data_IF_664258171759
#
_entry.id   IF_664258171759
#
_cell.length_a   1.000
_cell.length_b   1.000
_cell.length_c   1.000
_cell.angle_alpha   90.00
_cell.angle_beta   90.00
_cell.angle_gamma   90.00
#
_symmetry.space_group_name_H-M   'P 1'
#
loop_
_entity.id
_entity.type
_entity.pdbx_description
1 polymer ?
#
# COMPACT_ATOMS: atom_id res chain seq x y z
N UNK A 1 -23.02 -4.10 -4.31
CA UNK A 1 -22.83 -2.58 -4.72
C UNK A 1 -22.93 -2.15 -6.19
N UNK A 2 -21.69 -3.23 -6.53
CA UNK A 2 -21.22 -2.87 -8.00
C UNK A 2 -23.01 -2.99 -8.74
N UNK A 3 -23.51 -4.14 -8.68
CA UNK A 3 -24.76 -4.82 -9.14
C UNK A 3 -25.60 -3.63 -9.17
N UNK A 4 -26.21 -3.13 -7.92
CA UNK A 4 -27.26 -1.73 -7.82
C UNK A 4 -26.59 -1.08 -8.37
N UNK A 5 -25.20 -0.46 -8.73
CA UNK A 5 -24.71 0.35 -9.59
C UNK A 5 -25.30 0.14 -11.01
N UNK A 6 -24.67 -0.72 -11.77
CA UNK A 6 -25.28 -1.63 -12.72
C UNK A 6 -26.50 -1.40 -13.53
N UNK A 7 -27.45 -1.93 -12.75
CA UNK A 7 -28.70 -1.85 -12.74
C UNK A 7 -29.42 -0.25 -12.90
N UNK A 8 -28.74 0.43 -11.89
CA UNK A 8 -29.01 1.87 -11.94
C UNK A 8 -28.69 2.34 -13.37
N UNK A 9 -27.95 1.81 -13.95
CA UNK A 9 -27.46 2.41 -15.23
C UNK A 9 -28.09 2.38 -16.57
N UNK A 10 -28.62 0.80 -15.89
CA UNK A 10 -29.20 0.08 -16.85
C UNK A 10 -30.87 0.56 -17.11
N UNK A 11 -31.44 1.26 -15.78
CA UNK A 11 -32.62 1.85 -15.82
C UNK A 11 -32.60 2.95 -16.35
N UNK A 12 -31.06 3.60 -16.19
CA UNK A 12 -31.57 5.23 -16.15
C UNK A 12 -31.53 4.98 -17.72
N UNK A 13 -30.95 4.38 -18.74
CA UNK A 13 -30.29 4.37 -19.88
C UNK A 13 -32.12 3.48 -20.33
N UNK A 14 -32.50 2.65 -19.80
CA UNK A 14 -33.71 2.74 -20.47
C UNK A 14 -34.49 3.41 -20.41
N UNK A 15 -34.64 4.40 -19.33
CA UNK A 15 -35.82 5.56 -19.43
C UNK A 15 -34.98 6.85 -20.10
N UNK A 16 -34.71 6.78 -20.82
CA UNK A 16 -33.79 7.83 -21.87
C UNK A 16 -33.92 7.24 -23.15
N UNK A 17 -34.55 6.68 -23.16
CA UNK A 17 -34.49 5.63 -24.63
C UNK A 17 -33.50 4.88 -25.39
N UNK A 18 -32.33 4.90 -24.56
CA UNK A 18 -31.48 3.87 -25.52
C UNK A 18 -31.76 2.67 -26.05
N UNK A 19 -30.96 2.28 -27.02
CA UNK A 19 -31.32 1.19 -28.05
C UNK A 19 -29.75 -0.09 -27.33
N UNK A 20 -30.32 -0.34 -25.90
CA UNK A 20 -29.67 -1.28 -25.61
C UNK A 20 -29.72 -2.83 -25.94
N UNK A 21 -28.85 -3.33 -26.89
CA UNK A 21 -29.11 -5.16 -26.56
C UNK A 21 -28.37 -5.85 -25.80
N UNK A 22 -28.68 -6.99 -25.81
CA UNK A 22 -28.97 -8.10 -25.18
C UNK A 22 -26.70 -8.19 -24.64
N UNK A 23 -25.94 -7.72 -25.56
CA UNK A 23 -24.34 -7.52 -25.05
C UNK A 23 -24.15 -6.47 -24.01
N UNK A 24 -25.13 -5.75 -24.39
CA UNK A 24 -24.72 -4.23 -23.64
C UNK A 24 -25.12 -4.66 -21.98
N UNK A 25 -26.23 -5.18 -21.98
CA UNK A 25 -26.54 -5.39 -20.81
C UNK A 25 -26.29 -6.43 -19.91
N UNK A 26 -25.22 -7.31 -20.66
CA UNK A 26 -24.41 -8.40 -20.06
C UNK A 26 -23.09 -7.90 -19.72
N UNK A 27 -22.47 -6.82 -20.23
CA UNK A 27 -20.97 -5.90 -20.36
C UNK A 27 -21.45 -5.57 -18.80
N UNK A 28 -22.87 -4.21 -18.66
CA UNK A 28 -23.10 -3.82 -17.76
C UNK A 28 -23.19 -4.38 -16.83
N UNK A 29 -23.41 -5.22 -16.66
CA UNK A 29 -23.73 -6.49 -14.99
C UNK A 29 -22.31 -7.27 -15.03
N UNK A 30 -21.85 -7.66 -16.00
CA UNK A 30 -20.57 -8.35 -15.75
C UNK A 30 -19.66 -7.49 -15.40
N UNK A 31 -19.39 -6.21 -15.38
CA UNK A 31 -18.32 -4.98 -15.08
C UNK A 31 -18.87 -4.82 -13.92
N UNK A 32 -20.25 -4.87 -13.52
CA UNK A 32 -21.46 -4.12 -12.54
C UNK A 32 -20.52 -5.29 -10.83
N UNK A 33 -20.57 -6.56 -11.55
CA UNK A 33 -20.05 -7.80 -10.71
C UNK A 33 -18.31 -7.76 -10.73
N UNK A 34 -17.70 -7.71 -11.44
CA UNK A 34 -15.95 -7.32 -11.43
C UNK A 34 -15.72 -6.25 -11.04
N UNK A 35 -16.37 -5.34 -10.91
CA UNK A 35 -15.61 -3.93 -10.27
C UNK A 35 -15.43 -4.45 -9.15
N UNK A 36 -15.86 -4.45 -8.06
CA UNK A 36 -15.39 -4.74 -6.96
C UNK A 36 -14.76 -5.74 -6.44
N UNK A 37 -14.63 -6.94 -7.32
CA UNK A 37 -13.80 -7.86 -7.08
C UNK A 37 -12.89 -7.34 -7.52
N UNK A 38 -12.39 -6.51 -8.64
CA UNK A 38 -11.06 -5.88 -8.82
C UNK A 38 -10.73 -5.19 -7.93
N UNK A 39 -11.35 -3.83 -7.32
CA UNK A 39 -11.41 -3.70 -5.95
C UNK A 39 -10.41 -3.87 -4.85
N UNK A 40 -11.09 -5.09 -4.27
CA UNK A 40 -10.76 -6.29 -3.30
C UNK A 40 -9.29 -6.14 -3.25
N UNK A 41 -9.07 -7.21 -5.00
CA UNK A 41 -8.01 -7.39 -5.11
C UNK A 41 -6.54 -6.55 -5.51
N UNK A 42 -7.32 -5.07 -6.14
CA UNK A 42 -6.14 -4.10 -6.14
C UNK A 42 -5.77 -3.48 -4.50
N UNK A 43 -6.91 -3.50 -3.53
CA UNK A 43 -6.39 -3.54 -2.26
C UNK A 43 -5.89 -4.43 -1.51
N UNK A 44 -5.94 -5.56 -1.77
CA UNK A 44 -5.28 -6.82 -1.67
C UNK A 44 -3.65 -6.96 -1.79
N UNK A 45 -3.31 -6.03 -2.65
CA UNK A 45 -1.71 -5.69 -3.02
C UNK A 45 -1.06 -4.83 -2.34
N UNK A 46 -1.56 -3.89 -1.91
CA UNK A 46 -1.17 -2.82 -0.52
C UNK A 46 -0.84 -4.04 0.49
N UNK A 47 0.36 -2.57 1.31
CA UNK A 47 0.56 -2.94 2.57
C UNK A 47 0.13 -2.93 4.03
N UNK A 48 -1.53 -2.09 3.84
CA UNK A 48 -2.39 -2.18 4.86
C UNK A 48 -3.34 -3.59 4.65
N UNK A 49 -3.53 -4.77 3.97
CA UNK A 49 -3.56 -5.60 3.93
C UNK A 49 -5.46 -5.71 4.00
N UNK A 50 -6.18 -6.93 3.86
CA UNK A 50 -7.15 -7.33 3.64
C UNK A 50 -8.24 -8.23 4.32
N UNK A 51 -9.30 -8.45 4.18
CA UNK A 51 -10.32 -9.72 4.95
C UNK A 51 -11.33 -10.12 3.81
N UNK A 52 -10.74 -10.72 2.45
CA UNK A 52 -11.58 -10.84 1.43
C UNK A 52 -12.38 -12.02 2.01
N UNK A 53 -12.23 -12.77 3.27
CA UNK A 53 -12.79 -14.19 3.00
C UNK A 53 -13.60 -14.02 5.13
N UNK A 54 -13.57 -13.19 5.32
CA UNK A 54 -14.47 -12.55 6.58
C UNK A 54 -16.22 -12.72 6.07
N UNK A 55 -16.65 -13.24 6.92
CA UNK A 55 -16.72 -13.51 8.18
C UNK A 55 -16.08 -15.19 8.24
N UNK A 56 -15.56 -15.69 7.36
CA UNK A 56 -15.08 -17.29 7.22
C UNK A 56 -13.97 -17.24 7.96
N UNK A 57 -12.93 -16.58 7.29
CA UNK A 57 -11.88 -16.31 7.73
C UNK A 57 -11.13 -14.59 8.16
N UNK A 58 -10.81 -14.74 9.52
CA UNK A 58 -10.63 -13.82 10.37
C UNK A 58 -9.22 -13.37 10.61
N UNK A 59 -8.28 -13.67 9.57
CA UNK A 59 -6.48 -13.26 9.65
C UNK A 59 -6.84 -12.12 8.35
N UNK A 60 -5.56 -11.49 8.31
CA UNK A 60 -5.33 -10.93 7.49
C UNK A 60 -4.41 -11.09 6.14
N UNK A 61 -4.74 -10.76 5.11
CA UNK A 61 -4.09 -10.66 3.79
C UNK A 61 -3.38 -9.40 2.98
N UNK A 62 -1.97 -9.99 3.07
CA UNK A 62 -1.12 -8.67 2.55
C UNK A 62 -0.34 -8.99 1.36
N UNK A 63 -0.26 -7.45 0.07
CA UNK A 63 0.26 -8.29 -1.03
C UNK A 63 1.63 -7.55 -0.92
N UNK A 64 1.70 -6.20 -0.11
CA UNK A 64 3.20 -5.77 -0.02
C UNK A 64 4.02 -5.21 -1.23
N UNK A 65 2.84 -5.20 -2.29
CA UNK A 65 3.07 -5.07 -3.68
C UNK A 65 3.59 -3.33 -4.48
N UNK A 66 1.80 -3.19 -4.38
CA UNK A 66 1.85 -1.63 -5.07
C UNK A 66 1.53 -0.92 -4.33
N UNK A 67 1.59 0.71 -4.03
CA UNK A 67 1.15 1.75 -3.42
C UNK A 67 -0.53 2.10 -4.19
N UNK A 68 -0.88 2.88 -2.95
CA UNK A 68 -2.41 2.36 -3.31
C UNK A 68 -3.17 3.57 -4.25
N UNK A 69 -2.46 4.47 -4.48
CA UNK A 69 -2.79 5.37 -5.70
C UNK A 69 -0.94 5.03 -7.31
N UNK A 70 -1.59 4.33 -7.89
CA UNK A 70 -0.54 4.11 -8.90
C UNK A 70 -0.76 4.71 -9.90
N UNK A 71 0.28 5.51 -10.56
CA UNK A 71 0.20 6.20 -11.62
C UNK A 71 0.12 5.81 -12.97
N UNK A 72 0.86 4.82 -13.13
CA UNK A 72 1.21 3.62 -13.91
C UNK A 72 -0.04 2.78 -14.35
N UNK A 73 -1.14 2.49 -13.63
CA UNK A 73 -1.97 2.01 -13.77
C UNK A 73 -2.90 2.71 -14.83
N UNK A 74 -3.36 4.46 -14.50
CA UNK A 74 -3.94 5.06 -14.81
C UNK A 74 -2.98 5.67 -16.62
N UNK A 75 -1.90 5.85 -16.28
CA UNK A 75 -0.72 5.93 -17.89
C UNK A 75 -1.10 4.73 -18.83
N UNK A 76 -1.08 3.60 -18.44
CA UNK A 76 -1.40 2.12 -19.28
C UNK A 76 -2.40 2.17 -19.78
N UNK A 77 -3.50 2.45 -19.03
CA UNK A 77 -4.94 2.24 -19.31
C UNK A 77 -5.83 3.29 -20.51
N UNK A 78 -5.24 4.81 -20.22
CA UNK A 78 -5.94 5.73 -20.60
C UNK A 78 -6.00 5.96 -21.82
N UNK A 79 -4.83 6.03 -22.81
CA UNK A 79 -4.73 6.05 -23.74
C UNK A 79 -5.50 5.55 -24.79
N UNK A 80 -5.70 3.93 -24.64
CA UNK A 80 -6.60 3.06 -24.95
C UNK A 80 -7.92 3.27 -25.07
N UNK A 81 -8.41 3.13 -23.98
CA UNK A 81 -10.14 4.03 -23.52
C UNK A 81 -10.08 5.25 -23.86
N UNK A 82 -9.40 6.07 -24.17
CA UNK A 82 -9.37 7.76 -24.86
C UNK A 82 -9.65 7.21 -26.29
N UNK A 83 -9.18 6.32 -26.60
CA UNK A 83 -9.60 6.05 -28.32
C UNK A 83 -10.77 5.30 -28.64
N UNK A 84 -11.10 4.84 -27.85
CA UNK A 84 -12.38 3.84 -27.66
C UNK A 84 -13.61 5.71 -27.22
N UNK A 85 -13.44 6.34 -26.68
CA UNK A 85 -13.81 7.68 -26.25
C UNK A 85 -14.72 8.28 -26.48
N UNK A 86 -16.08 8.32 -27.14
CA UNK A 86 -17.28 8.53 -27.87
C UNK A 86 -17.72 10.14 -27.44
N UNK A 87 -17.94 10.48 -26.18
CA UNK A 87 -18.10 11.71 -25.72
C UNK A 87 -17.36 12.75 -25.16
N UNK A 88 -17.61 13.65 -24.80
CA UNK A 88 -16.70 15.03 -24.15
C UNK A 88 -16.47 14.87 -23.03
N UNK A 89 -17.62 14.10 -22.01
CA UNK A 89 -17.58 14.39 -20.65
C UNK A 89 -16.55 12.65 -20.12
N UNK A 90 -16.96 11.93 -21.35
CA UNK A 90 -15.72 10.21 -20.97
C UNK A 90 -14.37 11.33 -21.26
N UNK A 91 -14.39 11.49 -22.35
CA UNK A 91 -12.54 12.35 -22.16
C UNK A 91 -12.02 13.14 -21.64
N UNK A 92 -12.96 14.14 -20.64
CA UNK A 92 -12.56 14.79 -20.01
C UNK A 92 -12.09 14.01 -18.83
N UNK A 93 -12.88 13.26 -18.04
CA UNK A 93 -12.70 12.44 -16.91
C UNK A 93 -11.32 11.79 -17.20
N UNK A 94 -11.00 11.13 -18.34
CA UNK A 94 -9.77 10.19 -18.69
C UNK A 94 -8.42 11.53 -18.87
N UNK A 95 -8.49 12.04 -20.03
CA UNK A 95 -7.93 13.80 -19.34
C UNK A 95 -6.94 14.24 -18.01
N UNK A 96 -8.19 14.24 -17.20
CA UNK A 96 -8.04 14.66 -15.78
C UNK A 96 -7.08 13.77 -15.08
N UNK A 97 -7.67 12.23 -15.20
CA UNK A 97 -6.78 11.02 -14.83
C UNK A 97 -5.44 11.27 -15.40
N UNK A 98 -4.97 11.70 -17.18
CA UNK A 98 -3.60 11.90 -16.97
C UNK A 98 -3.02 13.24 -16.80
N UNK A 99 -3.87 14.11 -16.61
CA UNK A 99 -2.96 15.17 -15.54
C UNK A 99 -2.86 14.68 -14.05
N UNK A 100 -3.56 14.21 -13.35
CA UNK A 100 -3.20 13.63 -12.24
C UNK A 100 -2.28 13.00 -12.12
N UNK A 101 -2.19 11.53 -12.99
CA UNK A 101 -1.20 10.72 -12.99
C UNK A 101 0.20 11.30 -13.87
N UNK A 102 0.50 12.41 -14.40
CA UNK A 102 1.67 13.09 -15.07
C UNK A 102 2.42 14.05 -14.00
N UNK A 103 1.10 15.09 -14.02
CA UNK A 103 0.81 16.36 -13.26
C UNK A 103 1.39 15.73 -11.71
N UNK A 104 0.86 15.45 -10.65
CA UNK A 104 0.91 15.23 -9.27
C UNK A 104 2.64 14.93 -9.12
N UNK A 105 3.02 13.82 -9.76
CA UNK A 105 4.64 13.35 -9.56
C UNK A 105 5.65 14.38 -10.01
N UNK A 106 5.66 15.57 -10.20
CA UNK A 106 5.93 17.09 -10.43
C UNK A 106 5.75 17.78 -9.26
N UNK A 107 4.51 17.72 -8.68
CA UNK A 107 4.40 18.90 -7.75
C UNK A 107 4.85 18.12 -6.11
N UNK A 108 4.83 16.69 -6.52
CA UNK A 108 5.37 16.24 -5.26
C UNK A 108 6.93 15.22 -5.53
N UNK A 109 7.71 16.12 -5.88
CA UNK A 109 9.05 16.15 -6.32
C UNK A 109 9.58 14.36 -5.07
N UNK A 110 9.44 14.87 -3.93
CA UNK A 110 9.85 14.10 -3.02
C UNK A 110 9.40 12.87 -2.90
N UNK A 111 8.16 12.39 -3.53
CA UNK A 111 7.59 11.15 -3.30
C UNK A 111 7.96 10.09 -4.90
N UNK A 112 8.64 11.01 -5.67
CA UNK A 112 8.27 10.45 -7.24
C UNK A 112 10.28 11.18 -7.80
N UNK A 113 11.11 10.42 -7.91
CA UNK A 113 12.27 10.60 -8.38
C UNK A 113 12.40 11.20 -9.89
N UNK A 114 13.48 11.80 -10.32
CA UNK A 114 13.19 12.79 -11.46
C UNK A 114 12.87 11.25 -12.67
N UNK A 115 13.99 10.80 -12.71
CA UNK A 115 14.29 9.06 -13.73
C UNK A 115 12.79 8.96 -13.68
N UNK A 116 12.05 8.29 -12.76
CA UNK A 116 10.84 8.29 -12.85
C UNK A 116 9.56 8.78 -13.47
N UNK A 117 9.83 10.42 -13.21
CA UNK A 117 8.79 11.62 -13.64
C UNK A 117 9.02 11.39 -15.19
N UNK A 118 10.16 11.18 -15.56
CA UNK A 118 10.19 11.03 -17.09
C UNK A 118 10.16 9.78 -18.00
N UNK A 119 10.21 8.46 -17.01
CA UNK A 119 9.74 7.41 -17.63
C UNK A 119 8.06 6.95 -17.96
N UNK A 120 7.37 7.90 -16.61
CA UNK A 120 6.13 8.49 -16.75
C UNK A 120 5.31 8.79 -18.18
N UNK A 121 6.11 9.91 -18.74
CA UNK A 121 6.45 10.74 -19.83
C UNK A 121 6.67 9.43 -21.27
N UNK A 122 7.67 9.12 -20.84
CA UNK A 122 8.07 8.15 -22.16
C UNK A 122 7.12 6.94 -22.03
N UNK A 123 6.64 6.27 -20.93
CA UNK A 123 5.82 5.05 -21.21
C UNK A 123 4.57 5.89 -21.87
N UNK A 124 3.60 6.65 -21.12
CA UNK A 124 2.64 7.54 -21.38
C UNK A 124 2.64 8.23 -22.95
N UNK A 125 3.92 8.30 -23.94
CA UNK A 125 3.56 8.65 -25.27
C UNK A 125 3.81 6.98 -26.10
N UNK A 126 4.87 6.17 -25.35
CA UNK A 126 4.07 4.85 -26.12
C UNK A 126 3.08 4.22 -26.11
N UNK A 127 2.36 4.55 -24.92
CA UNK A 127 1.21 4.14 -25.03
C UNK A 127 0.26 4.45 -25.87
N UNK A 128 0.49 5.64 -26.38
CA UNK A 128 -0.38 6.95 -26.96
C UNK A 128 -0.18 6.09 -28.46
N UNK A 129 0.76 6.18 -28.87
CA UNK A 129 1.59 5.26 -29.97
C UNK A 129 0.78 4.31 -30.30
N UNK A 130 1.18 2.92 -29.24
CA UNK A 130 0.40 2.13 -29.63
C UNK A 130 -1.16 2.15 -29.31
N UNK A 131 -1.78 2.84 -28.66
CA UNK A 131 -3.02 2.78 -28.60
C UNK A 131 -4.00 3.73 -30.35
N UNK A 132 -2.71 4.05 -30.90
CA UNK A 132 -3.43 5.04 -32.18
C UNK A 132 -3.23 3.74 -33.46
N UNK A 133 -1.91 3.28 -33.43
CA UNK A 133 -1.36 2.41 -34.38
C UNK A 133 -2.07 0.87 -34.58
N UNK A 134 -2.52 0.26 -33.20
CA UNK A 134 -3.50 -1.06 -32.99
C UNK A 134 -4.89 -0.75 -32.86
N UNK A 135 -5.74 -0.90 -33.66
CA UNK A 135 -7.17 -0.86 -33.76
C UNK A 135 -7.92 -2.40 -33.40
N UNK A 136 -9.31 -2.19 -32.83
CA UNK A 136 -10.45 -3.61 -32.51
C UNK A 136 -9.61 -4.18 -31.37
N UNK A 137 -9.56 -5.86 -31.19
CA UNK A 137 -9.30 -6.87 -30.29
C UNK A 137 -7.73 -6.54 -30.09
N UNK A 138 -7.02 -5.87 -31.11
CA UNK A 138 -5.21 -6.14 -30.88
C UNK A 138 -5.42 -4.75 -29.82
N UNK A 139 -6.02 -3.99 -30.30
CA UNK A 139 -5.58 -2.56 -28.93
C UNK A 139 -6.19 -2.86 -27.84
N UNK A 140 -7.57 -3.06 -27.67
CA UNK A 140 -8.33 -4.03 -26.20
C UNK A 140 -6.97 -4.91 -25.93
N UNK A 141 -6.16 -6.13 -26.47
CA UNK A 141 -5.41 -6.77 -25.56
C UNK A 141 -4.38 -6.08 -25.32
N UNK A 142 -3.59 -5.11 -26.02
CA UNK A 142 -2.61 -4.51 -25.55
C UNK A 142 -2.99 -3.51 -24.21
N UNK A 143 -3.68 -2.72 -24.45
CA UNK A 143 -4.16 -2.26 -23.19
C UNK A 143 -4.43 -3.16 -21.90
N UNK A 144 -5.27 -3.93 -22.06
CA UNK A 144 -5.26 -4.94 -20.57
C UNK A 144 -3.84 -5.64 -20.32
N UNK A 145 -2.86 -6.30 -21.46
CA UNK A 145 -1.99 -6.49 -21.04
C UNK A 145 -1.19 -5.38 -20.22
N UNK A 146 -1.15 -4.12 -20.76
CA UNK A 146 -0.45 -3.35 -20.44
C UNK A 146 -0.90 -2.84 -18.95
N UNK A 147 -2.05 -2.59 -18.84
CA UNK A 147 -2.85 -2.63 -17.51
C UNK A 147 -2.66 -3.45 -16.15
N UNK A 148 -2.74 -4.64 -16.59
CA UNK A 148 -2.34 -6.14 -16.31
C UNK A 148 -0.79 -6.45 -15.36
N UNK A 149 -0.01 -5.66 -16.62
CA UNK A 149 1.05 -6.12 -16.71
C UNK A 149 1.68 -5.40 -15.69
N UNK A 150 1.12 -3.92 -14.92
CA UNK A 150 1.95 -3.40 -14.22
C UNK A 150 1.99 -3.86 -12.58
N UNK A 151 0.62 -4.63 -12.02
CA UNK A 151 0.46 -5.44 -10.72
C UNK A 151 1.52 -6.59 -11.12
N UNK A 152 1.61 -7.42 -12.43
CA UNK A 152 2.68 -8.39 -12.29
C UNK A 152 4.06 -8.04 -12.13
N UNK A 153 4.61 -6.86 -12.68
CA UNK A 153 5.80 -6.38 -12.70
C UNK A 153 6.22 -5.98 -11.27
N UNK A 154 5.14 -5.35 -10.22
CA UNK A 154 5.21 -4.93 -8.81
C UNK A 154 5.37 -6.23 -7.67
N UNK A 155 4.47 -7.09 -8.38
CA UNK A 155 4.53 -8.29 -7.80
C UNK A 155 5.68 -9.07 -7.67
N UNK A 156 6.37 -9.37 -8.89
CA UNK A 156 7.60 -9.83 -8.81
C UNK A 156 8.63 -9.26 -8.41
N UNK A 157 8.82 -7.66 -8.47
CA UNK A 157 9.35 -6.73 -7.72
C UNK A 157 9.31 -7.15 -6.20
N UNK A 158 8.12 -7.34 -5.47
CA UNK A 158 7.87 -7.21 -4.31
C UNK A 158 8.34 -8.64 -3.50
N UNK A 159 8.44 -9.76 -4.44
CA UNK A 159 9.12 -11.35 -3.86
C UNK A 159 10.57 -10.89 -3.73
N UNK A 160 11.31 -9.99 -4.95
CA UNK A 160 12.64 -9.65 -4.95
C UNK A 160 13.17 -8.83 -3.31
N UNK A 161 12.07 -7.96 -3.36
CA UNK A 161 12.23 -6.83 -2.41
C UNK A 161 12.41 -7.99 -0.99
N UNK A 162 11.27 -8.28 -0.53
CA UNK A 162 11.43 -8.91 0.40
C UNK A 162 12.49 -10.18 1.29
N UNK A 163 12.80 -10.47 -0.28
CA UNK A 163 13.82 -11.85 -0.21
C UNK A 163 15.24 -11.10 0.21
N UNK A 164 15.96 -10.02 -0.51
CA UNK A 164 16.56 -9.09 -0.09
C UNK A 164 16.59 -7.92 1.15
N UNK A 165 15.74 -8.01 1.55
CA UNK A 165 15.70 -7.19 2.76
C UNK A 165 15.20 -8.17 3.88
N UNK A 166 15.24 -9.28 3.79
CA UNK A 166 15.43 -10.34 4.92
C UNK A 166 16.48 -11.17 4.68
N UNK A 167 17.18 -11.01 3.81
CA UNK A 167 18.95 -11.37 3.73
C UNK A 167 19.53 -10.47 4.32
N UNK A 168 19.48 -9.47 4.44
CA UNK A 168 20.03 -8.21 4.79
C UNK A 168 19.64 -8.17 5.98
N UNK A 169 18.79 -8.09 6.78
CA UNK A 169 18.38 -8.26 8.16
C UNK A 169 18.93 -9.45 8.79
N UNK A 170 19.22 -10.86 8.23
CA UNK A 170 19.45 -11.98 8.95
C UNK A 170 21.32 -11.71 9.19
N UNK A 171 21.99 -10.94 8.04
CA UNK A 171 23.09 -10.90 7.74
C UNK A 171 23.75 -10.12 8.90
N UNK A 172 23.31 -8.54 9.18
CA UNK A 172 23.15 -7.57 9.75
C UNK A 172 22.68 -7.28 11.17
N UNK A 173 22.10 -8.57 11.34
CA UNK A 173 21.54 -8.40 13.21
C UNK A 173 21.27 -9.99 13.48
N UNK A 174 22.16 -10.80 13.71
CA UNK A 174 22.09 -12.11 13.58
C UNK A 174 21.91 -12.70 15.13
N UNK A 175 21.51 -11.68 15.65
CA UNK A 175 20.91 -11.80 17.45
C UNK A 175 19.68 -11.55 17.34
N UNK A 176 18.91 -11.33 16.21
CA UNK A 176 17.60 -11.27 16.56
C UNK A 176 16.71 -11.91 15.44
N UNK A 177 15.17 -11.90 16.07
CA UNK A 177 14.48 -13.02 15.07
C UNK A 177 13.74 -11.86 14.08
N UNK A 178 14.02 -11.93 13.08
CA UNK A 178 13.06 -11.57 12.18
C UNK A 178 11.87 -11.90 12.31
N UNK A 179 10.36 -11.47 12.33
CA UNK A 179 9.23 -11.72 12.66
C UNK A 179 8.20 -11.77 11.50
N UNK A 180 8.68 -10.08 10.87
CA UNK A 180 7.52 -9.57 9.70
C UNK A 180 8.63 -8.49 8.60
N UNK A 181 8.50 -8.87 7.64
CA UNK A 181 8.85 -7.48 6.94
C UNK A 181 7.99 -6.73 6.11
N UNK A 182 7.65 -5.37 6.66
CA UNK A 182 6.32 -5.10 6.02
C UNK A 182 6.31 -4.35 4.87
N UNK A 183 6.60 -4.83 3.34
CA UNK A 183 7.18 -3.76 2.05
C UNK A 183 6.25 -2.91 1.51
N UNK A 184 6.82 -2.04 1.01
CA UNK A 184 5.70 -1.12 0.06
C UNK A 184 7.14 -0.52 -1.15
N UNK A 185 6.08 -0.76 -2.51
CA UNK A 185 7.22 0.10 -3.38
C UNK A 185 7.41 1.97 -3.08
N UNK A 186 7.64 2.38 -3.69
CA UNK A 186 7.40 3.49 -3.87
C UNK A 186 6.42 4.18 -5.41
N UNK A 187 5.34 5.04 -5.34
CA UNK A 187 4.90 5.59 -6.37
C UNK A 187 5.27 5.16 -8.05
N UNK A 188 4.93 4.60 -8.89
CA UNK A 188 5.64 4.27 -10.18
C UNK A 188 6.71 3.32 -9.85
N UNK A 189 7.66 3.13 -9.45
CA UNK A 189 8.55 2.96 -9.33
C UNK A 189 8.82 1.19 -8.42
N UNK A 190 9.04 0.38 -9.49
CA UNK A 190 9.38 -0.93 -9.08
C UNK A 190 10.67 -0.80 -8.69
N UNK A 191 11.65 0.06 -8.70
CA UNK A 191 13.23 -0.22 -8.00
C UNK A 191 13.59 0.46 -6.66
N UNK A 192 12.65 1.19 -6.27
CA UNK A 192 12.38 1.68 -5.00
C UNK A 192 11.84 1.37 -3.63
N UNK A 193 12.48 0.49 -2.70
CA UNK A 193 11.20 0.47 -1.70
C UNK A 193 11.50 0.74 -0.11
N UNK A 194 10.57 0.64 0.37
CA UNK A 194 10.73 0.90 1.80
C UNK A 194 9.94 -0.35 2.60
N UNK A 195 10.65 -0.54 3.56
CA UNK A 195 10.25 -1.69 4.82
C UNK A 195 10.08 -1.19 6.00
N UNK A 196 9.03 -1.58 6.64
CA UNK A 196 9.22 -1.75 8.37
C UNK A 196 9.92 -3.20 8.70
N UNK A 197 11.22 -3.26 9.29
CA UNK A 197 11.27 -4.78 9.63
C UNK A 197 10.98 -4.65 11.40
N UNK A 198 10.16 -5.78 11.48
CA UNK A 198 9.39 -6.33 12.82
C UNK A 198 10.21 -7.60 13.36
N UNK A 199 11.34 -7.57 14.01
CA UNK A 199 12.04 -8.60 15.01
C UNK A 199 11.55 -8.89 16.34
N UNK A 200 12.20 -9.59 16.83
CA UNK A 200 12.17 -10.10 18.68
C UNK A 200 13.72 -10.26 18.49
N UNK A 201 14.42 -9.76 20.00
CA UNK A 201 15.59 -10.33 20.81
C UNK A 201 15.20 -11.07 21.83
N UNK A 202 16.44 -11.77 22.23
CA UNK A 202 16.48 -12.86 23.40
C UNK A 202 16.34 -11.94 24.67
N UNK A 203 16.83 -10.43 24.78
CA UNK A 203 16.50 -9.66 25.82
C UNK A 203 14.76 -9.67 25.84
N UNK A 204 14.18 -10.02 25.08
CA UNK A 204 12.87 -10.02 25.60
C UNK A 204 12.06 -8.42 24.61
N UNK A 205 12.64 -7.70 23.50
CA UNK A 205 12.61 -6.19 22.84
C UNK A 205 11.87 -6.77 21.62
N UNK A 206 10.96 -5.92 21.88
CA UNK A 206 10.62 -5.92 20.01
C UNK A 206 11.16 -4.84 19.09
N UNK A 207 12.04 -4.85 18.53
CA UNK A 207 12.71 -4.08 17.45
C UNK A 207 11.54 -4.09 16.16
N UNK A 208 11.36 -2.47 16.17
CA UNK A 208 11.18 -2.13 14.45
C UNK A 208 12.12 -1.27 14.28
N UNK A 209 12.28 -1.30 12.83
CA UNK A 209 13.08 -0.74 12.18
C UNK A 209 12.51 -0.23 10.56
N UNK A 210 12.90 1.12 9.93
CA UNK A 210 12.45 1.74 8.93
C UNK A 210 13.94 1.48 8.55
N UNK A 211 13.63 1.20 6.59
CA UNK A 211 14.59 1.09 5.56
C UNK A 211 14.17 2.10 4.24
N UNK A 212 14.58 2.27 3.82
CA UNK A 212 14.50 2.27 1.99
C UNK A 212 15.46 2.04 1.18
N UNK A 213 15.50 1.04 0.70
CA UNK A 213 16.41 0.08 -0.31
C UNK A 213 16.39 0.40 -1.68
N UNK A 214 16.95 -0.30 -2.34
CA UNK A 214 16.92 0.03 -4.02
C UNK A 214 16.94 -1.40 -4.31
N UNK A 215 16.07 -1.88 -5.24
CA UNK A 215 16.18 -3.65 -5.61
C UNK A 215 17.70 -3.24 -6.35
N UNK A 216 17.57 -2.71 -7.25
CA UNK A 216 18.82 -2.26 -8.37
C UNK A 216 19.79 -1.60 -8.25
N UNK A 217 20.80 -1.55 -7.21
CA UNK A 217 21.52 -0.58 -6.78
C UNK A 217 22.74 0.11 -8.43
N UNK A 218 22.82 -0.83 -8.99
CA UNK A 218 23.86 -0.64 -10.41
C UNK A 218 23.02 0.28 -11.26
N UNK A 219 21.53 0.35 -11.38
CA UNK A 219 20.28 1.22 -12.14
C UNK A 219 19.94 2.48 -11.32
N UNK A 220 19.66 2.53 -10.23
CA UNK A 220 19.17 3.27 -9.18
C UNK A 220 19.42 3.12 -8.25
N UNK A 221 20.50 3.93 -7.49
CA UNK A 221 20.84 4.07 -6.49
C UNK A 221 19.94 4.06 -4.90
N UNK A 222 19.90 4.16 -3.60
CA UNK A 222 19.04 4.17 -2.57
C UNK A 222 18.99 5.69 -2.63
N UNK A 223 19.77 6.97 -2.70
CA UNK A 223 20.28 7.99 -3.28
C UNK A 223 19.18 8.76 -3.90
N UNK A 224 19.04 8.12 -4.94
CA UNK A 224 18.09 8.23 -5.75
C UNK A 224 16.26 7.85 -5.45
N UNK A 225 16.08 7.49 -4.44
CA UNK A 225 15.04 6.74 -3.76
C UNK A 225 14.79 8.08 -3.06
N UNK A 226 13.22 7.87 -3.10
CA UNK A 226 12.10 9.31 -1.86
C UNK A 226 12.71 9.47 -0.52
N UNK A 227 12.97 10.14 0.55
CA UNK A 227 13.66 10.53 1.73
C UNK A 227 12.11 10.90 2.38
N UNK A 228 11.88 10.21 3.71
CA UNK A 228 11.09 10.77 4.66
C UNK A 228 12.08 11.55 6.07
N UNK A 229 11.60 12.62 5.82
CA UNK A 229 12.51 13.20 6.68
C UNK A 229 12.02 13.85 7.65
N UNK A 230 10.10 14.18 7.69
CA UNK A 230 9.33 14.36 8.33
C UNK A 230 9.40 13.99 9.91
N UNK A 231 9.38 14.61 10.97
CA UNK A 231 9.36 13.61 12.35
C UNK A 231 8.14 13.34 12.21
N UNK A 232 8.53 11.85 13.44
CA UNK A 232 7.67 11.15 13.49
C UNK A 232 6.98 10.96 15.18
N UNK A 233 6.04 10.28 15.34
CA UNK A 233 5.00 10.11 16.41
C UNK A 233 6.03 8.68 17.33
N UNK A 234 6.73 7.89 16.53
CA UNK A 234 7.77 6.89 17.06
C UNK A 234 9.07 7.37 17.69
N UNK A 235 9.42 7.30 18.56
CA UNK A 235 10.76 7.90 18.73
C UNK A 235 11.76 6.46 18.02
N UNK A 236 12.69 6.88 16.74
CA UNK A 236 13.31 6.29 16.17
C UNK A 236 14.39 6.61 16.76
N UNK A 237 15.69 5.81 16.78
CA UNK A 237 17.57 6.17 17.85
C UNK A 237 17.96 5.70 15.70
N UNK A 238 19.21 5.91 16.01
CA UNK A 238 19.97 6.02 14.98
C UNK A 238 19.86 3.81 14.83
N UNK A 239 20.17 3.08 14.00
CA UNK A 239 20.23 1.70 13.62
C UNK A 239 21.55 1.58 13.74
N UNK A 240 22.00 0.65 14.20
CA UNK A 240 23.63 -0.16 14.82
C UNK A 240 24.08 -0.35 13.65
N UNK A 241 23.98 0.05 12.26
CA UNK A 241 23.94 -1.05 10.83
C UNK A 241 24.44 0.22 9.59
N UNK A 242 25.36 -0.44 8.88
CA UNK A 242 25.64 1.59 8.06
C UNK A 242 24.84 1.41 7.05
N UNK A 243 24.70 2.53 6.53
CA UNK A 243 23.91 2.90 5.22
C UNK A 243 24.87 2.37 3.92
N UNK A 244 24.63 2.46 2.77
CA UNK A 244 25.42 2.20 1.35
C UNK A 244 24.58 1.97 0.19
N UNK A 245 24.88 2.00 -0.87
CA UNK A 245 24.16 2.20 -2.27
C UNK A 245 23.19 1.43 -2.83
N UNK A 246 22.94 0.61 -1.74
CA UNK A 246 21.36 -0.20 -1.36
C UNK A 246 20.57 0.34 -0.44
N UNK A 247 21.13 0.49 0.42
CA UNK A 247 20.31 0.47 1.82
C UNK A 247 20.24 1.63 2.22
N UNK A 248 19.38 2.49 3.05
CA UNK A 248 19.41 3.30 3.72
C UNK A 248 18.42 3.42 4.99
N UNK A 249 19.04 2.96 6.38
CA UNK A 249 18.32 2.44 7.72
C UNK A 249 18.03 4.33 7.93
N UNK A 250 16.96 4.62 8.23
CA UNK A 250 15.80 5.45 8.94
C UNK A 250 15.64 5.42 10.42
N UNK A 251 15.84 4.29 10.58
CA UNK A 251 16.12 4.46 12.32
C UNK A 251 15.17 2.97 12.95
N UNK A 252 15.91 2.97 14.41
CA UNK A 252 14.98 1.47 14.40
C UNK A 252 14.50 2.23 16.33
N UNK A 253 13.28 1.46 16.39
CA UNK A 253 12.93 1.52 18.06
C UNK A 253 12.22 0.09 18.19
N UNK A 254 12.85 0.24 20.03
CA UNK A 254 12.54 -0.65 20.72
C UNK A 254 11.69 -0.35 21.46
N UNK A 255 11.09 -1.44 22.33
CA UNK A 255 10.07 -1.50 23.34
C UNK A 255 10.02 -2.92 23.82
N UNK A 256 9.66 -3.12 25.13
CA UNK A 256 9.84 -4.14 25.96
C UNK A 256 8.22 -5.28 25.57
N UNK A 257 9.00 -6.52 24.98
CA UNK A 257 7.65 -6.95 24.63
C UNK A 257 6.85 -7.58 25.21
N UNK A 258 7.07 -7.43 26.75
CA UNK A 258 6.19 -7.77 28.09
C UNK A 258 5.36 -6.65 28.38
N UNK A 259 5.93 -5.77 27.94
CA UNK A 259 4.65 -4.80 28.01
C UNK A 259 3.88 -4.29 27.54
N UNK A 260 4.51 -4.61 26.23
CA UNK A 260 3.06 -4.36 24.76
C UNK A 260 2.59 -5.43 25.04
N UNK A 261 2.34 -6.95 25.63
CA UNK A 261 1.78 -8.14 25.75
C UNK A 261 0.76 -7.75 27.24
N UNK A 262 1.40 -7.25 27.74
CA UNK A 262 0.41 -6.75 29.46
C UNK A 262 -0.27 -5.46 28.77
N UNK A 263 0.13 -4.74 28.06
CA UNK A 263 -1.08 -3.64 27.44
C UNK A 263 -2.13 -4.35 26.52
N UNK A 264 -2.09 -5.25 25.99
CA UNK A 264 -2.73 -6.08 25.06
C UNK A 264 -3.76 -6.54 25.65
N UNK A 265 -3.30 -7.69 26.64
CA UNK A 265 -3.79 -8.64 27.55
C UNK A 265 -4.79 -7.22 28.53
N UNK A 266 -4.13 -6.38 28.91
CA UNK A 266 -4.76 -5.80 30.01
C UNK A 266 -5.76 -4.72 29.84
N UNK A 267 -5.71 -4.20 28.86
CA UNK A 267 -6.55 -2.72 27.75
C UNK A 267 -7.44 -3.08 26.92
N UNK A 268 -8.87 -3.45 26.94
CA UNK A 268 -9.26 -3.55 25.90
C UNK A 268 -9.24 -2.54 24.58
N UNK A 269 -9.21 -1.52 25.00
CA UNK A 269 -8.78 -0.48 23.76
C UNK A 269 -7.09 -0.53 23.14
N UNK A 270 -6.32 -0.93 23.63
CA UNK A 270 -5.22 -1.49 22.87
C UNK A 270 -5.60 -2.89 22.39
N UNK A 271 -5.98 -3.89 22.99
CA UNK A 271 -6.54 -4.47 22.60
C UNK A 271 -7.17 -4.85 21.28
N UNK A 272 -7.81 -3.80 20.99
CA UNK A 272 -8.85 -3.34 19.59
C UNK A 272 -7.92 -2.89 18.77
N UNK A 273 -6.84 -1.95 19.10
CA UNK A 273 -5.93 -1.44 17.98
C UNK A 273 -4.67 -2.71 17.57
N UNK A 274 -4.65 -3.33 18.05
CA UNK A 274 -3.66 -4.93 18.39
C UNK A 274 -4.75 -5.38 16.77
N UNK A 275 -5.83 -5.70 16.31
CA UNK A 275 -6.57 -6.13 15.71
C UNK A 275 -6.38 -5.43 14.23
N UNK A 276 -6.02 -4.17 14.29
CA UNK A 276 -4.98 -3.57 12.72
C UNK A 276 -3.63 -3.39 13.02
N UNK A 277 -2.91 -3.43 13.79
CA UNK A 277 -1.75 -3.09 14.05
C UNK A 277 -0.16 -4.03 12.93
N UNK A 278 -0.17 -4.25 12.62
CA UNK A 278 0.99 -5.03 11.93
C UNK A 278 2.36 -4.55 12.42
N UNK A 279 3.19 -3.69 12.67
CA UNK A 279 4.58 -3.18 13.44
C UNK A 279 3.93 -2.40 14.77
N UNK A 280 3.43 -2.69 15.48
CA UNK A 280 3.21 -1.49 16.61
C UNK A 280 4.05 -1.14 17.48
N UNK A 281 3.63 0.11 17.51
CA UNK A 281 4.85 1.04 18.54
C UNK A 281 4.33 1.36 20.00
N UNK A 282 5.11 1.65 21.00
CA UNK A 282 4.63 2.67 22.11
C UNK A 282 5.72 3.55 22.29
N UNK A 283 5.16 5.23 22.43
CA UNK A 283 5.59 6.14 22.73
C UNK A 283 5.23 6.75 24.02
N UNK A 284 5.87 6.99 24.91
CA UNK A 284 5.81 8.15 26.31
C UNK A 284 5.20 9.66 26.10
N UNK A 285 4.07 9.93 26.63
CA UNK A 285 4.10 11.25 26.72
C UNK A 285 3.56 11.84 27.95
N UNK A 286 4.17 11.66 28.88
CA UNK A 286 4.01 12.17 30.31
C UNK A 286 3.19 11.10 31.13
N UNK A 287 1.77 12.02 30.83
CA UNK A 287 0.79 11.23 31.48
C UNK A 287 0.03 10.14 30.53
N UNK A 288 0.64 10.66 29.39
CA UNK A 288 -0.31 9.41 28.47
C UNK A 288 0.86 8.62 28.02
N UNK A 289 0.29 8.10 26.40
CA UNK A 289 1.15 6.95 25.78
C UNK A 289 0.70 6.86 24.65
N UNK A 290 1.33 6.73 23.14
CA UNK A 290 0.58 6.57 21.89
C UNK A 290 1.42 5.19 21.83
N UNK A 291 0.19 4.49 21.37
CA UNK A 291 -0.01 3.16 20.70
C UNK A 291 -0.11 3.14 18.91
N UNK A 292 0.61 3.19 18.05
CA UNK A 292 0.73 3.18 16.84
C UNK A 292 1.29 2.20 16.38
N UNK A 293 1.12 1.99 14.27
CA UNK A 293 1.70 1.20 13.39
C UNK A 293 2.67 2.40 12.73
N UNK A 294 4.01 1.81 12.82
CA UNK A 294 5.22 2.23 11.87
C UNK A 294 5.22 2.17 10.76
N UNK A 295 4.21 1.69 10.04
CA UNK A 295 4.44 1.36 8.33
C UNK A 295 3.49 2.88 8.25
N UNK A 296 2.61 3.82 9.06
CA UNK A 296 1.76 4.59 8.63
C UNK A 296 2.33 5.90 9.23
N UNK A 297 2.92 6.09 10.28
CA UNK A 297 3.66 7.01 11.27
C UNK A 297 4.64 7.95 10.58
N UNK A 298 3.95 9.39 9.95
CA UNK A 298 4.71 9.99 8.87
C UNK A 298 5.07 11.48 9.20
N UNK A 299 4.29 11.74 10.05
CA UNK A 299 4.60 13.33 10.99
C UNK A 299 4.39 12.78 12.36
N UNK A 300 4.94 14.34 13.13
CA UNK A 300 4.69 14.21 14.84
C UNK A 300 3.28 14.26 15.22
N UNK A 301 2.37 14.95 14.03
CA UNK A 301 1.15 14.97 14.42
C UNK A 301 0.29 13.43 14.35
N UNK A 302 -0.73 13.01 15.14
CA UNK A 302 -1.29 11.75 15.48
C UNK A 302 -2.17 11.85 13.84
N UNK A 303 -1.96 10.71 13.33
CA UNK A 303 -3.26 10.10 12.26
C UNK A 303 -3.93 9.13 12.08
N UNK A 304 -4.28 8.18 11.34
CA UNK A 304 -5.35 7.28 12.01
C UNK A 304 -4.96 5.58 12.08
N UNK A 305 -3.37 6.01 12.12
CA UNK A 305 -2.89 5.04 12.56
C UNK A 305 -2.59 4.95 14.14
N UNK A 306 -2.76 6.41 14.67
CA UNK A 306 -1.59 5.87 16.05
C UNK A 306 -3.39 6.44 17.05
N UNK A 307 -3.32 6.19 18.46
CA UNK A 307 -4.20 6.44 19.39
C UNK A 307 -2.87 7.05 20.13
N UNK A 308 -3.31 8.12 20.74
CA UNK A 308 -2.95 8.78 22.43
C UNK A 308 -4.07 7.82 23.74
N UNK A 309 -3.68 7.65 24.48
CA UNK A 309 -4.25 6.83 25.72
C UNK A 309 -3.59 7.50 26.88
N UNK A 310 -4.71 7.47 27.66
CA UNK A 310 -3.89 8.21 29.28
C UNK A 310 -3.50 6.84 29.57
N UNK A 311 -2.64 6.91 30.94
CA UNK A 311 -1.93 5.69 31.46
C UNK A 311 -3.18 4.78 31.88
N UNK A 312 -3.75 5.59 32.92
CA UNK A 312 -5.22 4.46 33.04
C UNK A 312 -6.23 3.63 32.29
N UNK A 313 -6.41 2.50 32.75
CA UNK A 313 -7.41 2.09 31.62
C UNK A 313 -8.80 1.98 31.12
N UNK A 314 -9.37 2.40 30.05
CA UNK A 314 -10.51 2.72 30.08
C UNK A 314 -11.94 2.23 31.68
N UNK A 315 -12.38 3.59 31.41
CA UNK A 315 -13.66 2.76 32.04
C UNK A 315 -14.97 2.22 31.11
N UNK A 316 -14.64 2.44 29.98
CA UNK A 316 -15.78 1.45 28.66
C UNK A 316 -14.68 1.02 27.26
N UNK A 317 -14.91 -0.19 27.35
CA UNK A 317 -14.30 -0.86 25.91
C UNK A 317 -14.97 -0.38 24.52
N UNK A 318 -14.11 0.14 23.31
CA UNK A 318 -14.68 0.04 22.14
C UNK A 318 -15.46 -1.05 22.18
N UNK A 319 -17.11 -0.48 21.43
CA UNK A 319 -18.40 -1.33 20.93
C UNK A 319 -18.06 -1.77 19.83
N UNK A 320 -17.41 -1.57 19.06
CA UNK A 320 -17.68 -2.10 17.37
C UNK A 320 -16.26 -2.06 17.07
N UNK A 321 -15.93 -3.69 17.84
CA UNK A 321 -14.35 -4.20 17.20
C UNK A 321 -14.65 -5.23 16.52
N UNK A 322 -14.11 -5.68 15.15
CA UNK A 322 -13.77 -6.63 14.56
C UNK A 322 -13.66 -7.85 15.07
N UNK A 323 -13.88 -8.73 15.05
CA UNK A 323 -13.61 -10.19 15.53
C UNK A 323 -12.10 -10.80 14.68
N UNK A 324 -11.54 -9.74 14.42
CA UNK A 324 -10.49 -10.30 13.17
C UNK A 324 -9.08 -10.76 13.97
N UNK A 325 -8.32 -11.61 13.82
CA UNK A 325 -7.15 -12.10 14.33
C UNK A 325 -6.24 -11.33 14.57
N UNK A 326 -5.49 -10.36 15.38
CA UNK A 326 -4.18 -9.48 15.46
C UNK A 326 -3.41 -9.60 14.37
N UNK A 327 -2.65 -8.83 13.53
CA UNK A 327 -1.54 -9.83 12.54
C UNK A 327 -0.18 -9.96 13.41
N UNK A 328 -0.39 -9.86 14.50
CA UNK A 328 0.99 -9.84 15.60
C UNK A 328 0.97 -10.73 16.25
N UNK A 329 -0.77 -11.37 16.49
CA UNK A 329 -0.95 -12.86 17.32
C UNK A 329 0.18 -13.41 17.45
N UNK A 330 1.10 -14.20 16.82
CA UNK A 330 2.28 -14.96 17.11
C UNK A 330 2.95 -14.42 17.90
N UNK A 331 3.68 -12.67 18.43
CA UNK A 331 4.44 -11.84 19.11
C UNK A 331 3.50 -11.61 20.44
N UNK A 332 1.92 -11.42 20.41
CA UNK A 332 1.56 -10.66 21.12
C UNK A 332 0.78 -11.66 22.61
N UNK A 333 0.84 -13.22 21.64
CA UNK A 333 0.06 -14.77 22.69
C UNK A 333 1.67 -15.00 23.16
N UNK A 334 1.60 -14.88 24.64
CA UNK A 334 2.78 -15.36 25.64
C UNK A 334 3.40 -16.62 25.13
#
# INVERSE_FOLDING_TARGET
>A
MGLAVALLILAIARRRGADLDAADERWILGLGALGPIIHLLMDGLNIYGIHPFWPVYDGWIYGDAVFIVEPLLWLTAVPFLFADARTAPTRAVLILLVIAGLGLPWLVPGFVPLPVRIALLVIFAIMVVLARVFEGTRRAAIGLGAFFGVPVVFLAASTLAHLSIERRAMAEFPGEKLVDAATTSWPSNPLCWSAVLVSTTQAGDLVLRRVTFALTPSVMSVESCPLREEAITAPLHPVGAPNDIATRWEGEHRIDLARLRYLAESRCDVAALMRFMRAPFIAERGETFVVGDLRFDRDEKLDFAELELPIDPPNECPRFVPSWTPPRADILSP
#
